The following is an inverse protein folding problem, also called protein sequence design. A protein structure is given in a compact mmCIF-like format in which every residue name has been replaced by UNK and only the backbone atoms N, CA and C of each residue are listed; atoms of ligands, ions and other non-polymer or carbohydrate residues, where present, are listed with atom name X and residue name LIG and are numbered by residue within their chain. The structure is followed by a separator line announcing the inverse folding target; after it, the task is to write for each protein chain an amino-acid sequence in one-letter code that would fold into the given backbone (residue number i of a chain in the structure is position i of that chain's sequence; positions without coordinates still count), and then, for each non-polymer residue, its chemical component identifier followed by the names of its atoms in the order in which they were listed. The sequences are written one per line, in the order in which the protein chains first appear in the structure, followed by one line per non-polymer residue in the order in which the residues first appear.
data_IF_824877908465
#
_entry.id   IF_824877908465
#
_cell.length_a   1.000
_cell.length_b   1.000
_cell.length_c   1.000
_cell.angle_alpha   90.00
_cell.angle_beta   90.00
_cell.angle_gamma   90.00
#
_symmetry.space_group_name_H-M   'P 1'
#
loop_
_entity.id
_entity.type
_entity.pdbx_description
1 polymer ?
#
# COMPACT_ATOMS: atom_id res chain seq x y z
N UNK A 1 -4.25 5.45 -24.53
CA UNK A 1 -4.08 6.38 -23.34
C UNK A 1 -3.99 5.04 -22.33
N UNK A 2 -2.91 4.69 -21.60
CA UNK A 2 -2.59 3.71 -21.17
C UNK A 2 -3.77 3.59 -19.75
N UNK A 3 -4.27 1.87 -19.70
CA UNK A 3 -5.21 1.65 -19.03
C UNK A 3 -4.77 1.80 -17.27
N UNK A 4 -5.51 2.33 -16.28
CA UNK A 4 -5.48 2.01 -15.59
C UNK A 4 -4.78 0.44 -14.39
N UNK A 5 -3.45 0.51 -14.14
CA UNK A 5 -2.75 -0.55 -13.08
C UNK A 5 -3.86 -0.49 -12.51
N UNK A 6 -4.46 -1.58 -12.67
CA UNK A 6 -4.82 -2.11 -11.15
C UNK A 6 -3.99 -2.88 -10.58
N UNK A 7 -3.68 -3.03 -9.48
CA UNK A 7 -2.81 -3.72 -8.19
C UNK A 7 -3.33 -4.61 -8.24
N UNK A 8 -2.76 -5.93 -8.36
CA UNK A 8 -3.65 -6.92 -9.10
C UNK A 8 -2.58 -8.15 -8.17
N UNK A 9 -1.74 -7.53 -7.48
CA UNK A 9 -1.47 -8.66 -6.46
C UNK A 9 -1.99 -8.30 -4.43
N UNK A 10 -2.70 -9.84 -4.43
CA UNK A 10 -3.39 -9.46 -3.07
C UNK A 10 -1.94 -9.97 -2.19
N UNK A 11 -2.74 -9.37 -0.94
CA UNK A 11 -1.90 -9.50 0.16
C UNK A 11 -1.63 -11.23 0.43
N UNK A 12 -0.75 -11.60 0.32
CA UNK A 12 -0.13 -13.21 1.45
C UNK A 12 -0.79 -12.94 2.65
N UNK A 13 -0.83 -14.03 3.52
CA UNK A 13 -1.43 -13.92 4.64
C UNK A 13 -0.17 -13.86 5.29
N UNK A 14 -0.17 -13.67 7.06
CA UNK A 14 1.22 -13.20 7.62
C UNK A 14 1.58 -14.23 7.93
N UNK A 15 2.84 -14.06 7.92
CA UNK A 15 4.17 -15.15 7.69
C UNK A 15 4.39 -15.48 9.20
N UNK A 16 3.92 -14.52 10.54
CA UNK A 16 4.14 -15.43 12.18
C UNK A 16 2.58 -16.44 12.31
N UNK A 17 1.35 -16.03 11.87
CA UNK A 17 0.18 -16.67 12.31
C UNK A 17 -0.27 -17.36 11.11
N UNK A 18 -0.21 -16.82 10.14
CA UNK A 18 -1.17 -17.35 9.01
C UNK A 18 -2.18 -16.47 8.90
N UNK A 19 -2.61 -15.60 9.86
CA UNK A 19 -3.55 -14.33 9.88
C UNK A 19 -3.95 -13.63 8.80
N UNK A 20 -4.50 -13.09 8.19
CA UNK A 20 -5.25 -11.87 7.29
C UNK A 20 -4.41 -10.81 6.95
N UNK A 21 -4.20 -10.56 6.42
CA UNK A 21 -3.14 -9.02 6.09
C UNK A 21 -3.80 -7.79 6.34
N UNK A 22 -3.66 -6.50 6.39
CA UNK A 22 -4.59 -5.46 5.84
C UNK A 22 -3.92 -3.85 5.69
N UNK A 23 -4.09 -3.18 5.07
CA UNK A 23 -3.90 -1.73 5.09
C UNK A 23 -3.89 -0.99 6.79
N UNK A 24 -3.18 -0.74 7.43
CA UNK A 24 -3.77 0.36 8.30
C UNK A 24 -3.17 1.60 7.89
N UNK A 25 -4.23 2.54 8.07
CA UNK A 25 -3.65 4.16 7.99
C UNK A 25 -2.97 4.51 9.20
N UNK A 26 -1.88 5.25 8.68
CA UNK A 26 -1.08 5.06 10.48
C UNK A 26 -1.30 7.20 10.52
N UNK A 27 -1.12 7.72 9.03
CA UNK A 27 -1.52 9.69 9.49
C UNK A 27 -2.31 9.77 8.17
N UNK A 28 -3.35 10.69 7.71
CA UNK A 28 -3.87 11.02 6.81
C UNK A 28 -3.17 12.54 6.57
N UNK A 29 -2.84 13.56 5.41
CA UNK A 29 -2.46 14.35 5.12
C UNK A 29 -3.82 15.29 4.08
N UNK A 30 -4.04 16.19 4.23
CA UNK A 30 -4.61 17.04 3.45
C UNK A 30 -4.01 18.48 3.24
N UNK A 31 -4.42 18.56 2.25
CA UNK A 31 -4.19 20.49 1.82
C UNK A 31 -5.23 20.66 1.03
N UNK A 32 -5.67 22.35 0.23
CA UNK A 32 -6.72 22.54 -0.22
C UNK A 32 -6.80 21.71 -1.68
N UNK A 33 -5.63 21.58 -2.02
CA UNK A 33 -5.54 20.53 -3.31
C UNK A 33 -5.03 19.07 -3.38
N UNK A 34 -4.22 18.83 -1.74
CA UNK A 34 -4.18 17.20 -2.07
C UNK A 34 -4.51 16.29 -1.02
N UNK A 35 -4.50 15.12 -1.60
CA UNK A 35 -5.16 13.78 -0.44
C UNK A 35 -4.34 12.78 -0.32
N UNK A 36 -3.41 13.03 1.12
CA UNK A 36 -2.75 11.78 1.25
C UNK A 36 -2.70 11.08 2.52
N UNK A 37 -2.33 9.64 2.16
CA UNK A 37 -1.96 8.68 3.21
C UNK A 37 -0.88 8.24 3.19
N UNK A 38 -0.34 8.22 4.45
CA UNK A 38 0.67 7.32 5.39
C UNK A 38 0.01 6.22 6.07
N UNK A 39 0.42 5.02 5.41
CA UNK A 39 -0.14 3.58 6.05
C UNK A 39 1.15 2.32 5.73
N UNK A 40 0.62 1.56 6.25
CA UNK A 40 1.67 0.05 6.36
C UNK A 40 0.64 -1.00 6.05
N UNK A 41 0.76 -2.28 6.17
CA UNK A 41 0.72 -3.77 6.24
C UNK A 41 0.94 -4.32 7.43
N UNK A 42 -0.21 -4.62 8.21
CA UNK A 42 -0.01 -5.34 9.40
C UNK A 42 -1.42 -6.33 9.43
N UNK A 43 -0.69 -7.42 10.04
CA UNK A 43 -2.11 -8.75 10.66
C UNK A 43 -3.22 -8.23 11.17
N UNK A 44 -4.11 -9.01 11.21
CA UNK A 44 -5.61 -8.76 11.76
C UNK A 44 -5.94 -9.20 13.03
N UNK A 45 -4.76 -10.43 13.10
CA UNK A 45 -4.50 -11.05 14.40
C UNK A 45 -3.20 -10.68 14.97
N UNK A 46 -2.31 -11.19 14.87
CA UNK A 46 -1.19 -11.01 15.72
C UNK A 46 0.05 -9.32 15.84
N UNK A 47 -1.25 -8.53 15.06
CA UNK A 47 -0.80 -7.15 14.70
C UNK A 47 0.77 -6.51 14.05
N UNK A 48 1.03 -8.17 13.96
CA UNK A 48 2.93 -7.94 13.07
C UNK A 48 2.28 -7.28 11.92
N UNK A 49 3.65 -6.12 12.20
CA UNK A 49 3.83 -5.08 10.74
C UNK A 49 4.90 -4.96 10.47
N UNK A 50 5.66 -4.30 9.35
CA UNK A 50 6.76 -3.81 8.97
C UNK A 50 6.84 -2.59 9.82
N UNK A 51 8.08 -1.83 9.93
CA UNK A 51 8.07 -0.62 10.53
C UNK A 51 8.14 0.32 9.56
N UNK A 52 8.49 -0.02 8.37
CA UNK A 52 8.09 0.78 7.24
C UNK A 52 6.85 1.74 6.89
N UNK A 53 6.63 2.11 6.67
CA UNK A 53 5.32 3.44 6.15
C UNK A 53 5.96 3.47 4.91
N UNK A 54 4.47 3.91 3.98
CA UNK A 54 4.44 3.78 2.94
C UNK A 54 3.39 4.90 2.72
N UNK A 55 3.27 5.94 1.28
CA UNK A 55 2.49 6.85 1.17
C UNK A 55 1.28 6.16 -0.01
N UNK A 56 0.58 7.05 -0.05
CA UNK A 56 -0.45 7.29 -1.22
C UNK A 56 -1.16 8.43 -1.33
N UNK A 57 -0.53 9.49 -2.12
CA UNK A 57 -1.32 10.97 -2.19
C UNK A 57 -2.22 11.12 -3.92
N UNK A 58 -2.92 11.79 -3.98
CA UNK A 58 -3.94 12.08 -5.07
C UNK A 58 -3.84 13.64 -5.10
N UNK A 59 -4.21 14.14 -6.17
CA UNK A 59 -4.90 15.67 -5.99
C UNK A 59 -5.95 15.73 -7.11
N UNK A 60 -7.01 16.48 -7.83
CA UNK A 60 -7.71 16.85 -8.54
C UNK A 60 -7.18 17.40 -9.35
N UNK A 61 -7.07 17.10 -11.36
CA UNK A 61 -6.76 17.84 -12.09
C UNK A 61 -7.38 18.42 -12.43
N UNK A 62 -7.14 19.34 -13.32
CA UNK A 62 -8.56 20.62 -13.96
C UNK A 62 -9.68 20.02 -14.40
N UNK A 63 -9.56 18.76 -15.24
CA UNK A 63 -10.61 18.41 -16.26
C UNK A 63 -11.11 17.65 -15.07
N UNK A 64 -10.99 17.34 -13.96
CA UNK A 64 -11.48 16.66 -13.00
C UNK A 64 -11.28 15.25 -12.54
N UNK A 65 -10.08 14.94 -13.15
CA UNK A 65 -9.67 13.58 -12.81
C UNK A 65 -9.13 13.51 -11.35
N UNK A 66 -8.84 12.61 -10.97
CA UNK A 66 -7.80 12.01 -9.70
C UNK A 66 -6.48 11.69 -10.39
N UNK A 67 -5.63 12.33 -10.20
CA UNK A 67 -4.63 11.59 -10.09
C UNK A 67 -3.44 11.66 -9.01
N UNK A 68 -3.02 10.48 -9.15
CA UNK A 68 -2.14 9.91 -7.89
C UNK A 68 -0.79 10.76 -8.31
N UNK A 69 -0.20 11.49 -7.36
CA UNK A 69 1.23 11.97 -7.24
C UNK A 69 2.09 11.06 -6.70
N UNK A 70 1.38 10.29 -5.82
CA UNK A 70 2.57 9.12 -4.93
C UNK A 70 2.02 8.41 -4.86
N UNK A 71 2.43 6.96 -5.06
CA UNK A 71 1.46 5.69 -4.88
C UNK A 71 2.14 4.51 -4.60
N UNK A 72 2.72 4.17 -3.26
CA UNK A 72 3.83 3.21 -2.93
C UNK A 72 2.80 2.09 -2.98
N UNK A 73 1.67 2.11 -3.15
CA UNK A 73 1.22 0.69 -2.67
C UNK A 73 1.65 -0.60 -2.91
N UNK A 74 1.91 -0.67 -4.22
CA UNK A 74 3.05 -2.08 -5.40
C UNK A 74 4.18 -1.78 -3.87
N UNK A 75 5.07 -1.09 -4.04
CA UNK A 75 5.67 -1.46 -3.06
C UNK A 75 5.66 -1.83 -1.72
N UNK A 76 4.39 -0.92 -1.06
CA UNK A 76 3.97 -1.81 0.13
C UNK A 76 3.68 -3.37 0.19
N UNK A 77 2.45 -3.87 -0.78
CA UNK A 77 2.34 -4.95 -1.05
C UNK A 77 3.40 -6.32 -1.75
N UNK A 78 4.52 -5.80 -2.24
CA UNK A 78 5.31 -6.40 -2.54
C UNK A 78 6.28 -6.83 -1.59
N UNK A 79 6.90 -5.77 -0.63
CA UNK A 79 7.28 -5.76 0.39
C UNK A 79 6.86 -6.88 1.39
N UNK A 80 5.54 -6.42 1.76
CA UNK A 80 4.50 -7.22 2.29
C UNK A 80 4.68 -9.08 1.88
N UNK A 81 4.94 -8.96 0.52
CA UNK A 81 4.41 -10.41 -0.32
C UNK A 81 5.37 -10.89 -0.24
N UNK A 82 6.89 -10.77 0.24
CA UNK A 82 8.70 -11.51 0.02
C UNK A 82 8.86 -11.87 1.15
N UNK A 83 9.12 -13.24 0.26
CA UNK A 83 9.44 -14.56 1.77
C UNK A 83 10.97 -14.68 1.40
N UNK A 84 11.58 -15.73 2.36
CA UNK A 84 13.17 -15.78 2.45
C UNK A 84 12.94 -17.10 1.46
N UNK A 85 12.32 -17.78 0.68
CA UNK A 85 12.70 -18.29 -0.01
C UNK A 85 11.90 -17.92 -1.38
N UNK A 86 11.91 -17.07 -1.60
CA UNK A 86 11.27 -15.89 -2.90
C UNK A 86 12.81 -15.77 -3.63
N UNK A 87 13.67 -16.22 -3.14
CA UNK A 87 15.33 -16.19 -3.76
C UNK A 87 14.97 -16.91 -4.77
N UNK A 88 15.34 -16.21 -6.53
CA UNK A 88 15.33 -16.96 -7.39
C UNK A 88 17.05 -17.71 -7.60
N UNK A 89 16.57 -18.67 -8.32
CA UNK A 89 17.79 -19.44 -8.81
C UNK A 89 18.30 -18.43 -9.97
#
# INVERSE_FOLDING_TARGET
MEGKRRMNEELKPCPFCGGKAKFRIVTSSSTSMQKGFRFNITCSKCEASFPKTYEVEHTLAENGDMIAITDEREMAVKAWNRRANDETD
#
